data_IF_842367779036
#
_entry.id   IF_842367779036
#
_cell.length_a   1.000
_cell.length_b   1.000
_cell.length_c   1.000
_cell.angle_alpha   90.00
_cell.angle_beta   90.00
_cell.angle_gamma   90.00
#
_symmetry.space_group_name_H-M   'P 1'
#
loop_
_entity.id
_entity.type
_entity.pdbx_description
1 polymer ?
#
# COMPACT_ATOMS: atom_id res chain seq x y z
N UNK A 1 13.43 -22.52 -3.30
CA UNK A 1 11.64 -21.82 -3.23
C UNK A 1 10.79 -23.15 -3.92
N UNK A 2 11.00 -23.70 -4.66
CA UNK A 2 10.12 -25.01 -4.46
C UNK A 2 9.71 -25.79 -3.21
N UNK A 3 10.08 -26.30 -2.75
CA UNK A 3 10.35 -26.93 -2.03
C UNK A 3 9.67 -26.17 -0.28
N UNK A 4 9.43 -24.96 -0.28
CA UNK A 4 8.87 -24.14 0.90
C UNK A 4 7.48 -23.55 0.18
N UNK A 5 7.20 -23.77 -1.35
CA UNK A 5 6.10 -23.42 -1.79
C UNK A 5 4.87 -24.95 -1.68
N UNK A 6 5.38 -26.01 -2.04
CA UNK A 6 5.08 -26.98 -1.69
C UNK A 6 4.66 -27.45 -0.27
N UNK A 7 5.54 -26.88 1.06
CA UNK A 7 5.26 -26.89 2.72
C UNK A 7 3.99 -25.84 2.81
N UNK A 8 4.06 -25.11 2.17
CA UNK A 8 3.47 -23.75 2.15
C UNK A 8 1.74 -24.01 2.25
N UNK A 9 1.65 -25.14 0.69
CA UNK A 9 0.58 -25.42 0.53
C UNK A 9 -0.22 -26.83 1.24
N UNK A 10 0.48 -27.38 2.36
CA UNK A 10 0.03 -28.36 3.19
C UNK A 10 -1.41 -28.34 3.72
N UNK A 11 -2.09 -29.51 3.86
CA UNK A 11 -3.45 -29.46 4.73
C UNK A 11 -2.90 -29.42 6.42
N UNK A 12 -1.69 -29.54 6.91
CA UNK A 12 -1.67 -29.22 7.88
C UNK A 12 -1.44 -27.91 8.38
N UNK A 13 -1.78 -27.91 9.30
CA UNK A 13 -1.41 -25.70 9.65
C UNK A 13 -0.01 -25.58 10.00
N UNK A 14 0.86 -26.76 11.00
CA UNK A 14 2.25 -26.27 10.89
C UNK A 14 3.13 -26.66 10.03
N UNK A 15 2.90 -27.65 9.23
CA UNK A 15 3.43 -28.07 7.78
C UNK A 15 3.17 -25.97 6.87
N UNK A 16 2.32 -25.58 6.93
CA UNK A 16 1.59 -24.58 5.67
C UNK A 16 2.97 -23.49 6.97
N UNK A 17 3.02 -23.18 7.88
CA UNK A 17 3.33 -22.33 9.36
C UNK A 17 5.60 -22.60 8.51
N UNK A 18 5.67 -23.82 8.33
CA UNK A 18 7.11 -23.52 8.36
C UNK A 18 7.22 -23.59 6.90
N UNK A 19 6.59 -23.92 5.98
CA UNK A 19 6.25 -23.30 4.75
C UNK A 19 6.68 -21.82 4.87
N UNK A 20 5.84 -21.25 5.10
CA UNK A 20 6.00 -19.82 4.96
C UNK A 20 7.26 -19.37 5.25
N UNK A 21 7.66 -19.76 6.88
CA UNK A 21 9.21 -19.25 6.87
C UNK A 21 10.21 -19.45 6.35
N UNK A 22 10.11 -20.81 5.57
CA UNK A 22 10.94 -20.72 4.38
C UNK A 22 10.87 -20.11 3.13
N UNK A 23 9.51 -20.06 2.93
CA UNK A 23 9.25 -18.69 1.73
C UNK A 23 9.80 -17.42 2.26
N UNK A 24 10.02 -16.95 3.42
CA UNK A 24 10.89 -15.78 3.90
C UNK A 24 12.29 -16.07 3.68
N UNK A 25 13.03 -17.24 3.88
CA UNK A 25 14.42 -17.61 4.13
C UNK A 25 14.70 -17.44 2.38
N UNK A 26 13.51 -18.28 1.20
CA UNK A 26 14.37 -18.08 -0.14
C UNK A 26 13.97 -16.81 -0.81
N UNK A 27 13.22 -16.20 -0.09
CA UNK A 27 13.33 -14.88 -0.56
C UNK A 27 14.60 -13.80 -0.71
N UNK A 28 14.78 -14.12 0.80
CA UNK A 28 16.33 -14.05 1.25
C UNK A 28 17.43 -14.04 0.36
N UNK A 29 17.35 -15.50 0.23
CA UNK A 29 18.26 -15.62 -1.00
C UNK A 29 18.31 -15.20 -2.02
N UNK A 30 16.96 -15.09 -2.61
CA UNK A 30 16.41 -14.69 -3.99
C UNK A 30 17.16 -12.87 -4.45
N UNK A 31 16.72 -12.02 -3.25
CA UNK A 31 16.85 -10.88 -3.14
C UNK A 31 18.49 -10.61 -3.96
N UNK A 32 19.79 -11.15 -3.88
CA UNK A 32 20.89 -10.88 -4.66
C UNK A 32 20.47 -11.22 -5.95
N UNK A 33 19.76 -11.62 -6.58
CA UNK A 33 19.69 -12.32 -8.05
C UNK A 33 18.38 -12.03 -8.25
N UNK A 34 17.26 -11.36 -7.75
CA UNK A 34 15.89 -11.31 -8.03
C UNK A 34 15.14 -12.71 -8.42
N UNK A 35 14.03 -12.84 -8.94
CA UNK A 35 13.12 -13.33 -9.10
C UNK A 35 12.71 -13.90 -10.32
N UNK A 36 12.65 -14.92 -11.06
CA UNK A 36 12.31 -15.32 -12.68
C UNK A 36 10.62 -14.96 -12.74
N UNK A 37 10.59 -14.73 -13.76
CA UNK A 37 8.90 -14.67 -13.95
C UNK A 37 8.41 -15.80 -13.57
N UNK A 38 8.74 -17.18 -14.01
CA UNK A 38 7.63 -18.29 -12.87
C UNK A 38 7.77 -18.50 -11.63
N UNK A 39 9.29 -17.69 -10.98
CA UNK A 39 9.13 -18.08 -9.83
C UNK A 39 8.12 -17.48 -9.34
N UNK A 40 8.15 -16.16 -9.58
CA UNK A 40 7.11 -14.90 -9.38
C UNK A 40 5.52 -15.23 -9.32
N UNK A 41 5.47 -16.49 -10.57
CA UNK A 41 3.55 -16.92 -10.82
C UNK A 41 3.54 -17.94 -9.88
N UNK A 42 4.73 -18.73 -9.68
CA UNK A 42 4.27 -19.59 -8.62
C UNK A 42 3.88 -19.39 -7.48
N UNK A 43 5.25 -18.33 -6.64
CA UNK A 43 4.70 -17.59 -5.18
C UNK A 43 3.99 -16.92 -5.41
N UNK A 44 2.80 -16.07 -6.25
CA UNK A 44 1.69 -15.84 -6.57
C UNK A 44 0.58 -16.13 -6.00
N UNK A 45 0.74 -18.06 -6.85
CA UNK A 45 0.10 -19.08 -6.53
C UNK A 45 -0.28 -19.21 -5.53
N UNK A 46 0.69 -19.73 -4.74
CA UNK A 46 0.59 -20.06 -4.12
C UNK A 46 0.32 -19.12 -2.72
N UNK A 47 0.81 -18.10 -2.72
CA UNK A 47 0.37 -16.97 -1.57
C UNK A 47 -0.98 -16.22 -1.77
N UNK A 48 -1.80 -16.44 -3.06
CA UNK A 48 -3.12 -16.27 -3.12
C UNK A 48 -3.98 -17.38 -1.74
N UNK A 49 -3.78 -18.37 -1.99
CA UNK A 49 -4.69 -18.98 -1.18
C UNK A 49 -3.86 -19.10 0.04
N UNK A 50 -2.24 -18.64 0.67
CA UNK A 50 -2.22 -18.86 2.37
C UNK A 50 -2.99 -17.56 2.79
N UNK A 51 -3.25 -16.29 1.79
CA UNK A 51 -3.44 -15.11 2.14
C UNK A 51 -4.74 -15.46 2.90
N UNK A 52 -5.81 -16.08 2.40
CA UNK A 52 -7.53 -16.89 2.73
C UNK A 52 -7.18 -17.55 3.78
N UNK A 53 -6.20 -18.48 3.97
CA UNK A 53 -5.91 -19.07 5.48
C UNK A 53 -7.00 -19.03 6.63
N UNK A 54 -7.66 -19.84 7.79
CA UNK A 54 -7.93 -19.58 8.58
C UNK A 54 -6.96 -19.05 9.92
N UNK A 55 -5.64 -19.83 9.87
CA UNK A 55 -5.06 -19.60 10.74
C UNK A 55 -4.29 -17.83 10.38
N UNK A 56 -4.24 -16.65 11.30
CA UNK A 56 -4.07 -15.80 10.49
C UNK A 56 -2.19 -15.61 10.74
N UNK A 57 -1.78 -16.45 11.45
CA UNK A 57 0.04 -16.19 11.04
C UNK A 57 0.22 -17.09 9.54
N UNK A 58 -0.26 -17.59 9.16
CA UNK A 58 -0.07 -18.22 7.98
C UNK A 58 -0.95 -16.96 6.73
N UNK A 59 -2.20 -16.78 7.16
CA UNK A 59 -2.55 -15.10 6.00
C UNK A 59 -1.58 -14.21 6.42
N UNK A 60 -0.67 -13.86 7.50
CA UNK A 60 0.10 -12.69 7.82
C UNK A 60 1.05 -12.86 6.77
N UNK A 61 1.70 -14.26 7.17
CA UNK A 61 3.23 -14.49 5.79
C UNK A 61 2.70 -14.62 4.41
N UNK A 62 1.82 -15.12 4.32
CA UNK A 62 1.45 -15.18 2.68
C UNK A 62 0.93 -13.85 2.25
N UNK A 63 0.81 -12.71 2.79
CA UNK A 63 0.89 -11.65 3.06
C UNK A 63 2.24 -11.02 2.57
N UNK A 64 2.65 -11.00 3.56
CA UNK A 64 4.12 -11.07 3.99
C UNK A 64 5.15 -11.16 2.85
N UNK A 65 4.88 -12.41 2.23
CA UNK A 65 5.56 -13.07 1.35
C UNK A 65 5.45 -12.33 0.04
N UNK A 66 4.31 -12.00 -0.47
CA UNK A 66 4.13 -11.25 -1.33
C UNK A 66 4.58 -10.11 -1.52
N UNK A 67 4.38 -8.99 -0.09
CA UNK A 67 5.45 -7.95 0.09
C UNK A 67 6.84 -8.14 -0.62
N UNK A 68 7.47 -9.44 0.14
CA UNK A 68 8.87 -9.09 -0.08
C UNK A 68 8.95 -9.26 -1.61
N UNK A 69 8.52 -10.26 -2.20
CA UNK A 69 8.42 -10.83 -3.69
C UNK A 69 8.10 -9.37 -4.48
N UNK A 70 7.15 -8.61 -4.20
CA UNK A 70 6.67 -7.27 -4.88
C UNK A 70 8.12 -6.69 -5.49
N UNK A 71 9.36 -6.46 -4.16
CA UNK A 71 10.70 -5.69 -4.13
C UNK A 71 11.48 -6.34 -5.07
N UNK A 72 11.40 -7.91 -5.20
CA UNK A 72 12.40 -8.56 -5.87
C UNK A 72 12.04 -9.16 -7.16
N UNK A 73 10.23 -8.88 -7.71
CA UNK A 73 10.12 -9.68 -8.98
C UNK A 73 10.20 -8.25 -10.25
N UNK A 74 10.12 -6.93 -9.97
CA UNK A 74 10.48 -6.10 -10.95
C UNK A 74 9.67 -6.39 -11.54
N UNK A 75 9.49 -5.90 -12.93
CA UNK A 75 8.20 -5.62 -13.63
C UNK A 75 7.04 -7.47 -13.82
N UNK A 76 7.86 -8.58 -13.11
CA UNK A 76 7.05 -9.57 -13.15
C UNK A 76 6.35 -9.78 -13.08
N UNK A 77 5.64 -8.39 -11.83
CA UNK A 77 4.97 -8.53 -10.60
C UNK A 77 3.60 -7.88 -11.24
N UNK A 78 3.83 -7.30 -12.46
CA UNK A 78 2.84 -5.74 -12.52
C UNK A 78 1.89 -6.92 -13.55
N UNK A 79 1.52 -8.15 -14.04
CA UNK A 79 0.95 -8.94 -14.28
C UNK A 79 -0.20 -9.65 -13.51
N UNK A 80 0.25 -9.88 -12.09
CA UNK A 80 -0.63 -10.23 -11.38
C UNK A 80 -1.22 -9.32 -10.64
N UNK A 81 -0.94 -7.61 -10.25
CA UNK A 81 -1.60 -6.66 -9.78
C UNK A 81 -3.53 -6.95 -9.69
N UNK A 82 -3.88 -7.31 -10.90
CA UNK A 82 -5.76 -7.68 -10.93
C UNK A 82 -5.69 -8.90 -10.35
N UNK A 83 -4.82 -9.90 -9.35
CA UNK A 83 -5.39 -10.66 -9.12
C UNK A 83 -5.24 -9.85 -7.19
N UNK A 84 -4.17 -9.72 -6.88
CA UNK A 84 -3.70 -9.38 -5.60
C UNK A 84 -3.75 -7.94 -5.00
N UNK A 85 -4.08 -6.78 -5.93
CA UNK A 85 -4.76 -5.86 -5.33
C UNK A 85 -6.07 -6.22 -4.48
N UNK A 86 -7.21 -6.91 -5.25
CA UNK A 86 -8.35 -6.95 -4.35
C UNK A 86 -8.09 -8.06 -3.49
N UNK A 87 -7.77 -9.06 -3.58
CA UNK A 87 -6.89 -9.85 -2.55
C UNK A 87 -6.33 -9.24 -0.91
N UNK A 88 -5.20 -8.31 -1.56
CA UNK A 88 -5.00 -7.47 -0.29
C UNK A 88 -6.09 -6.79 0.56
N UNK A 89 -6.99 -5.83 -0.41
CA UNK A 89 -7.82 -5.15 0.38
C UNK A 89 -9.10 -6.12 0.92
N UNK A 90 -9.56 -7.26 0.88
CA UNK A 90 -10.16 -7.93 1.12
C UNK A 90 -9.55 -8.19 2.58
N UNK A 91 -8.42 -8.17 2.94
CA UNK A 91 -7.55 -8.79 4.13
C UNK A 91 -7.50 -7.33 4.60
N UNK A 92 -7.53 -6.13 4.38
CA UNK A 92 -7.90 -4.71 5.34
C UNK A 92 -8.82 -5.58 6.29
N UNK A 93 -10.02 -6.14 5.82
CA UNK A 93 -11.37 -6.32 6.29
C UNK A 93 -11.17 -7.59 8.24
N UNK A 94 -9.84 -7.84 8.15
CA UNK A 94 -9.59 -9.40 8.66
C UNK A 94 -9.61 -8.73 10.43
N UNK A 95 -10.14 -9.76 10.71
CA UNK A 95 -10.05 -9.62 12.04
C UNK A 95 -9.01 -9.38 13.37
N UNK A 96 -8.01 -9.76 12.94
CA UNK A 96 -6.73 -9.91 13.60
C UNK A 96 -5.85 -8.36 12.88
N UNK A 97 -5.58 -7.63 13.67
CA UNK A 97 -4.49 -6.91 13.55
C UNK A 97 -3.51 -6.89 12.82
N UNK A 98 -2.42 -8.04 12.64
CA UNK A 98 -1.59 -8.37 12.19
C UNK A 98 -1.73 -8.75 10.64
N UNK A 99 -2.64 -9.38 10.49
CA UNK A 99 -3.03 -9.05 8.82
C UNK A 99 -3.47 -8.13 8.63
N UNK A 100 -4.56 -7.51 8.62
CA UNK A 100 -4.76 -5.89 8.09
C UNK A 100 -3.24 -5.04 8.29
N UNK A 101 -2.55 -4.88 8.85
CA UNK A 101 -0.68 -4.52 8.88
C UNK A 101 -0.10 -4.80 7.61
N UNK A 102 -0.35 -6.19 7.33
CA UNK A 102 0.56 -7.08 6.61
C UNK A 102 -0.50 -6.50 4.72
N UNK A 103 -1.69 -6.41 5.06
CA UNK A 103 -1.96 -6.11 4.16
C UNK A 103 -2.01 -4.52 3.46
N UNK A 104 -1.83 -3.69 4.40
CA UNK A 104 -1.54 -2.66 4.50
C UNK A 104 -0.31 -2.23 3.90
N UNK A 105 0.95 -3.04 3.93
CA UNK A 105 1.96 -3.21 3.81
C UNK A 105 2.44 -3.45 2.44
N UNK A 106 1.55 -4.38 2.12
CA UNK A 106 1.52 -4.71 1.10
C UNK A 106 0.78 -3.84 -0.27
N UNK A 107 0.15 -3.32 0.03
CA UNK A 107 -0.06 -2.27 -1.09
C UNK A 107 0.29 -0.93 -0.68
N UNK A 108 1.09 -0.46 0.28
CA UNK A 108 2.08 0.57 0.20
C UNK A 108 3.08 -0.28 -1.00
N UNK A 109 3.49 -1.66 -0.43
CA UNK A 109 4.56 -1.71 -1.49
C UNK A 109 4.56 -2.03 -2.66
N UNK A 110 3.36 -2.40 -3.09
CA UNK A 110 2.59 -1.99 -4.60
C UNK A 110 3.15 -0.61 -5.16
N UNK A 111 2.80 0.35 -4.35
CA UNK A 111 2.44 2.06 -4.78
C UNK A 111 3.67 1.94 -5.28
N UNK A 112 5.23 1.43 -4.24
CA UNK A 112 6.03 1.66 -4.47
C UNK A 112 7.10 1.11 -5.61
N UNK A 113 6.61 0.08 -5.68
CA UNK A 113 7.61 -0.68 -7.06
C UNK A 113 6.63 -0.62 -8.19
N UNK A 114 4.96 0.19 -8.28
CA UNK A 114 4.76 0.46 -9.34
C UNK A 114 4.55 1.75 -9.56
N UNK A 115 3.58 2.83 -9.60
CA UNK A 115 2.90 3.71 -9.10
C UNK A 115 1.58 3.69 -8.01
N UNK A 116 2.10 4.61 -7.10
CA UNK A 116 1.25 5.26 -6.33
C UNK A 116 -0.96 5.47 -6.23
N UNK A 117 -0.35 6.46 -7.71
CA UNK A 117 -1.87 6.55 -7.89
C UNK A 117 -2.57 5.57 -8.64
N UNK A 118 -1.81 4.43 -9.85
CA UNK A 118 -2.23 3.06 -10.17
C UNK A 118 -2.90 2.54 -9.30
N UNK A 119 -1.96 2.25 -7.99
CA UNK A 119 -2.16 1.35 -6.72
C UNK A 119 -3.35 1.46 -6.19
N UNK A 120 -3.64 3.50 -6.28
CA UNK A 120 -4.85 3.43 -5.00
C UNK A 120 -5.85 3.72 -5.83
N UNK A 121 -6.28 3.94 -6.87
CA UNK A 121 -7.30 4.18 -7.99
C UNK A 121 -8.13 2.46 -8.00
N UNK A 122 -7.05 1.54 -8.24
CA UNK A 122 -7.55 0.17 -8.68
C UNK A 122 -8.25 -0.38 -6.99
N UNK A 123 -7.42 -0.31 -6.21
CA UNK A 123 -7.51 -0.80 -4.64
C UNK A 123 -9.26 0.07 -4.66
N UNK A 124 -9.11 1.36 -4.45
CA UNK A 124 -10.67 1.86 -4.10
C UNK A 124 -11.49 1.57 -5.01
N UNK A 125 -11.06 0.80 -6.21
CA UNK A 125 -12.71 0.37 -6.95
C UNK A 125 -13.42 -0.90 -6.21
N UNK A 126 -12.62 -1.23 -4.96
CA UNK A 126 -13.02 -2.60 -4.18
C UNK A 126 -13.55 -1.86 -3.31
N UNK A 127 -12.57 -1.07 -2.63
CA UNK A 127 -12.45 -0.86 -0.72
C UNK A 127 -13.37 0.44 -0.44
N UNK A 128 -13.01 1.13 -1.30
CA UNK A 128 -14.03 3.17 -0.99
C UNK A 128 -15.66 2.76 -0.41
N UNK A 129 -16.54 2.17 -1.25
CA UNK A 129 -17.65 1.53 -0.88
C UNK A 129 -17.86 0.01 -0.04
N UNK A 130 -17.02 -0.62 0.10
CA UNK A 130 -16.92 -2.01 0.89
C UNK A 130 -17.93 -2.06 1.51
N UNK A 131 -18.48 -3.49 1.70
CA UNK A 131 -19.82 -3.73 2.49
C UNK A 131 -19.17 -3.53 4.06
N UNK A 132 -17.83 -4.37 4.32
CA UNK A 132 -17.26 -4.23 5.47
C UNK A 132 -16.90 -2.54 6.27
N UNK A 133 -17.00 -2.10 7.11
CA UNK A 133 -16.76 -0.92 7.48
C UNK A 133 -15.15 -1.02 7.69
N UNK A 134 -14.96 -2.11 8.12
CA UNK A 134 -13.07 -2.16 8.78
C UNK A 134 -12.51 -2.29 7.47
N UNK A 135 -12.72 -2.55 6.26
CA UNK A 135 -11.89 -2.20 5.18
C UNK A 135 -11.61 -0.89 4.64
N UNK A 136 -13.03 -0.27 4.37
CA UNK A 136 -13.16 1.39 4.31
C UNK A 136 -12.42 2.41 5.17
N UNK A 137 -12.59 1.77 6.86
CA UNK A 137 -11.51 2.52 7.63
C UNK A 137 -9.83 2.11 7.07
N UNK A 138 -9.55 1.01 7.11
CA UNK A 138 -8.44 1.02 6.79
C UNK A 138 -7.53 0.78 5.89
N UNK A 139 -8.82 1.24 4.58
CA UNK A 139 -7.93 1.74 3.30
C UNK A 139 -8.27 2.86 2.94
N UNK A 140 -8.79 3.90 4.03
CA UNK A 140 -8.30 5.53 4.37
C UNK A 140 -7.30 5.71 5.25
N UNK A 141 -7.05 4.51 6.21
CA UNK A 141 -5.73 4.90 6.55
C UNK A 141 -4.41 4.27 6.22
N UNK A 142 -4.93 3.54 4.73
CA UNK A 142 -3.77 3.24 4.12
C UNK A 142 -3.01 4.56 3.24
N UNK A 143 -4.64 5.06 2.56
CA UNK A 143 -4.21 5.93 1.63
C UNK A 143 -3.65 7.64 2.21
N UNK A 144 -3.63 7.35 3.80
CA UNK A 144 -3.25 8.88 4.32
C UNK A 144 -1.62 8.45 4.58
N UNK A 145 -1.21 6.95 5.02
CA UNK A 145 0.47 6.84 4.43
C UNK A 145 0.53 6.81 3.34
N UNK A 146 -0.15 6.81 2.12
CA UNK A 146 0.53 7.37 1.13
C UNK A 146 0.60 8.32 0.82
N UNK A 147 -0.11 9.35 1.10
CA UNK A 147 -0.10 10.50 0.93
C UNK A 147 1.03 11.25 1.71
N UNK A 148 1.21 10.57 3.18
CA UNK A 148 2.93 11.11 3.91
C UNK A 148 3.86 10.50 3.20
N UNK A 149 3.90 9.36 2.23
CA UNK A 149 5.10 8.75 1.78
C UNK A 149 4.85 8.94 0.33
N UNK A 150 4.09 9.79 -0.48
CA UNK A 150 4.00 10.08 -1.68
C UNK A 150 4.06 10.89 -2.40
N UNK A 151 3.63 12.04 -1.31
CA UNK A 151 2.34 13.39 -1.78
C UNK A 151 3.47 14.25 -2.74
N UNK A 152 4.94 14.31 -2.57
CA UNK A 152 5.94 15.44 -2.78
C UNK A 152 6.58 14.84 -4.31
N UNK A 153 6.10 13.56 -4.46
CA UNK A 153 6.48 12.34 -5.88
C UNK A 153 5.58 12.00 -6.79
N UNK A 154 4.10 12.23 -6.56
CA UNK A 154 3.15 11.55 -6.93
C UNK A 154 2.23 12.60 -6.96
N UNK A 155 1.77 13.96 -7.60
CA UNK A 155 1.23 14.96 -7.77
C UNK A 155 -0.75 14.60 -8.26
N UNK A 156 -0.65 13.86 -9.08
CA UNK A 156 -1.96 13.24 -9.28
C UNK A 156 -2.60 12.44 -7.76
N UNK A 157 -1.85 11.64 -7.34
CA UNK A 157 -2.59 11.23 -5.97
C UNK A 157 -3.08 11.85 -5.52
N UNK A 158 -3.24 13.39 -4.87
CA UNK A 158 -3.96 13.99 -4.10
C UNK A 158 -5.20 14.12 -4.59
N UNK A 159 -5.63 14.57 -6.31
CA UNK A 159 -6.65 14.42 -6.81
C UNK A 159 -7.26 13.82 -7.29
N UNK A 160 -7.17 11.93 -7.00
CA UNK A 160 -7.84 11.17 -6.61
C UNK A 160 -8.38 10.55 -5.25
N UNK A 161 -7.65 10.82 -4.77
CA UNK A 161 -7.95 10.75 -3.47
C UNK A 161 -9.18 11.66 -2.77
N UNK A 162 -8.83 12.70 -2.63
CA UNK A 162 -10.34 13.94 -2.10
C UNK A 162 -11.21 13.62 -2.16
N UNK A 163 -11.86 13.30 -3.23
CA UNK A 163 -13.55 13.25 -3.92
C UNK A 163 -14.18 12.47 -2.81
N UNK A 164 -13.12 10.79 -3.38
CA UNK A 164 -13.76 9.63 -2.38
C UNK A 164 -13.37 9.69 -0.72
N UNK A 165 -12.67 10.26 -0.31
CA UNK A 165 -12.17 11.08 1.08
C UNK A 165 -13.43 11.83 1.88
N UNK A 166 -13.96 12.47 0.97
CA UNK A 166 -14.85 13.52 1.27
C UNK A 166 -15.89 12.83 2.04
N UNK A 167 -16.60 11.92 0.50
CA UNK A 167 -17.61 11.01 0.78
C UNK A 167 -17.91 10.36 2.13
N UNK A 168 -16.51 9.50 2.72
CA UNK A 168 -16.57 9.47 3.81
C UNK A 168 -16.73 9.88 4.90
N UNK A 169 -16.79 11.30 4.83
CA UNK A 169 -17.50 11.86 6.04
C UNK A 169 -19.14 11.39 6.56
N UNK A 170 -19.74 11.23 4.98
CA UNK A 170 -21.52 10.67 5.77
C UNK A 170 -21.40 9.06 6.18
N UNK A 171 -20.07 8.18 6.06
CA UNK A 171 -20.06 7.01 6.29
C UNK A 171 -20.92 6.72 7.33
N UNK A 172 -22.21 5.77 7.47
CA UNK A 172 -22.52 4.96 8.60
C UNK A 172 -21.52 5.01 9.91
N UNK A 173 -20.84 4.51 9.80
CA UNK A 173 -19.85 4.22 11.34
C UNK A 173 -18.84 4.98 11.06
N UNK A 174 -18.72 5.78 12.62
CA UNK A 174 -18.06 7.01 12.81
C UNK A 174 -16.42 6.57 12.69
N UNK A 175 -16.05 5.40 13.10
CA UNK A 175 -14.48 4.95 12.86
C UNK A 175 -14.07 5.41 11.26
N UNK A 176 -15.04 5.08 10.71
CA UNK A 176 -14.53 5.39 8.90
C UNK A 176 -14.64 6.80 9.01
N UNK A 177 -15.80 7.57 9.53
CA UNK A 177 -15.51 9.01 9.10
C UNK A 177 -14.30 9.72 9.95
N UNK A 178 -14.08 9.25 11.56
CA UNK A 178 -12.82 9.88 11.74
C UNK A 178 -11.19 9.26 11.09
N UNK A 179 -11.46 8.07 10.37
CA UNK A 179 -10.37 7.65 9.72
C UNK A 179 -10.25 8.44 8.34
N UNK A 180 -11.56 9.58 7.62
CA UNK A 180 -11.29 10.49 6.34
C UNK A 180 -10.99 11.63 7.26
N UNK A 181 -11.49 11.88 8.06
CA UNK A 181 -10.98 13.43 8.99
C UNK A 181 -9.45 13.17 8.96
N UNK A 182 -8.97 11.84 9.77
CA UNK A 182 -7.48 12.35 9.47
C UNK A 182 -7.04 12.23 8.16
N UNK A 183 -7.21 11.56 7.00
CA UNK A 183 -7.05 11.39 6.05
C UNK A 183 -7.20 13.21 5.59
N UNK A 184 -7.72 13.64 5.48
CA UNK A 184 -7.80 14.95 5.29
C UNK A 184 -6.89 15.96 6.20
N UNK A 185 -6.63 15.93 7.31
CA UNK A 185 -5.47 16.53 7.83
C UNK A 185 -4.35 15.71 7.23
N UNK A 186 -3.90 14.93 7.47
CA UNK A 186 -2.61 14.59 6.31
C UNK A 186 -2.41 15.22 4.69
N UNK A 187 -3.23 15.12 4.05
CA UNK A 187 -3.25 15.87 2.81
C UNK A 187 -2.83 17.46 3.13
N UNK A 188 -3.77 18.01 3.88
CA UNK A 188 -3.66 19.34 4.63
C UNK A 188 -2.04 19.62 4.61
N UNK A 189 -1.26 18.72 5.81
CA UNK A 189 -0.07 18.32 5.50
C UNK A 189 0.71 18.43 5.22
N UNK A 190 0.84 18.04 3.79
CA UNK A 190 1.20 17.90 2.38
C UNK A 190 1.10 18.87 1.47
N UNK A 191 0.11 19.65 1.57
CA UNK A 191 -0.17 20.40 0.28
C UNK A 191 0.08 22.09 0.92
N UNK A 192 -0.41 22.36 2.20
CA UNK A 192 -0.38 23.75 2.76
C UNK A 192 -1.70 24.28 2.60
N UNK A 193 -1.37 25.40 2.35
CA UNK A 193 -2.64 26.64 2.12
C UNK A 193 -3.37 26.41 0.70
N UNK A 194 -2.86 25.55 -0.15
CA UNK A 194 -3.79 25.73 -1.18
C UNK A 194 -4.48 24.24 -1.24
N UNK A 195 -4.55 23.51 -0.42
CA UNK A 195 -5.57 22.54 -0.28
C UNK A 195 -6.85 23.27 0.31
N UNK A 196 -6.80 24.39 0.87
CA UNK A 196 -8.48 25.15 1.25
C UNK A 196 -9.31 25.55 -0.18
N UNK A 197 -8.52 25.83 -0.83
CA UNK A 197 -8.91 26.54 -2.35
C UNK A 197 -9.58 24.67 -3.19
N UNK A 198 -8.67 23.83 -3.16
CA UNK A 198 -9.14 22.63 -3.63
C UNK A 198 -10.43 22.04 -2.82
N UNK A 199 -10.39 22.20 -1.44
CA UNK A 199 -11.69 22.33 -0.82
C UNK A 199 -12.41 22.80 -0.95
N UNK A 200 -12.54 23.77 -1.33
CA UNK A 200 -13.90 24.84 -1.42
C UNK A 200 -14.51 24.37 -2.66
N UNK A 201 -13.87 24.00 -3.56
CA UNK A 201 -14.09 23.35 -5.15
C UNK A 201 -15.40 22.03 -4.74
N UNK A 202 -15.64 21.55 -3.54
CA UNK A 202 -16.06 20.25 -3.42
C UNK A 202 -17.87 20.81 -2.74
N UNK A 203 -17.83 21.98 -2.65
CA UNK A 203 -19.38 22.37 -2.76
C UNK A 203 -19.92 21.86 -0.90
N UNK A 204 -18.85 21.73 0.28
CA UNK A 204 -19.37 21.10 0.95
C UNK A 204 -20.28 21.57 1.97
N UNK A 205 -21.22 21.02 2.80
CA UNK A 205 -22.14 21.93 3.63
C UNK A 205 -21.59 22.65 4.46
N UNK A 206 -21.76 24.05 4.81
CA UNK A 206 -20.99 24.93 5.59
C UNK A 206 -20.55 24.62 7.12
N UNK A 207 -21.31 23.42 7.71
CA UNK A 207 -20.99 23.50 9.46
C UNK A 207 -20.17 22.17 9.16
N UNK A 208 -19.62 21.05 8.00
CA UNK A 208 -18.79 20.56 8.01
C UNK A 208 -17.87 21.32 7.36
N UNK A 209 -17.68 22.36 6.28
CA UNK A 209 -16.35 22.93 5.93
C UNK A 209 -15.60 23.72 7.22
N UNK A 210 -16.74 23.94 8.15
CA UNK A 210 -16.30 24.75 9.34
C UNK A 210 -15.42 23.51 9.99
N UNK A 211 -16.33 22.43 10.81
CA UNK A 211 -15.57 21.45 11.40
C UNK A 211 -13.82 21.40 10.64
N UNK A 212 -13.95 21.06 9.34
CA UNK A 212 -12.32 20.57 9.14
C UNK A 212 -12.06 21.67 9.19
N UNK A 213 -12.13 22.95 8.54
CA UNK A 213 -11.16 24.04 8.46
C UNK A 213 -10.45 24.61 10.13
N UNK A 214 -11.21 23.96 11.33
CA UNK A 214 -10.87 24.50 12.31
C UNK A 214 -10.18 23.25 13.35
N UNK A 215 -10.29 22.39 12.15
CA UNK A 215 -9.09 21.33 12.72
C UNK A 215 -7.68 21.24 11.79
N UNK A 216 -7.82 21.92 10.56
CA UNK A 216 -6.71 22.28 9.73
C UNK A 216 -5.91 23.18 10.26
N UNK A 217 -6.55 24.17 10.63
CA UNK A 217 -5.87 25.22 11.47
C UNK A 217 -5.02 25.17 12.58
N UNK A 218 -5.17 24.05 13.06
CA UNK A 218 -4.58 23.51 14.29
C UNK A 218 -2.89 23.00 13.83
N UNK A 219 -2.61 22.78 12.56
CA UNK A 219 -1.58 21.82 11.65
C UNK A 219 -0.97 22.48 10.97
N UNK A 220 0.68 22.45 11.32
CA UNK A 220 1.75 23.14 11.10
C UNK A 220 1.77 22.10 9.88
N UNK A 221 1.58 23.00 8.23
CA UNK A 221 2.08 22.08 7.07
C UNK A 221 3.35 22.18 6.89
N UNK A 222 4.09 21.09 6.31
CA UNK A 222 5.21 20.55 5.38
C UNK A 222 5.79 21.68 4.78
N UNK A 223 6.80 22.70 4.90
CA UNK A 223 7.06 23.40 3.83
C UNK A 223 7.60 22.86 2.60
N UNK A 224 6.37 22.84 1.65
CA UNK A 224 7.27 22.57 0.07
C UNK A 224 7.44 23.84 0.07
N UNK A 225 9.46 23.39 -0.54
CA UNK A 225 10.07 24.79 -1.00
C UNK A 225 9.54 24.70 -2.40
N UNK A 226 8.78 25.53 -2.87
CA UNK A 226 8.33 25.53 -4.55
C UNK A 226 9.29 25.88 -5.65
N UNK A 227 10.53 25.28 -5.11
CA UNK A 227 11.80 24.67 -6.30
C UNK A 227 11.62 23.75 -6.94
N UNK A 228 11.35 24.25 -8.23
CA UNK A 228 11.34 22.77 -9.14
C UNK A 228 12.66 22.36 -9.43
N UNK A 229 13.31 21.83 -8.36
CA UNK A 229 14.85 21.42 -8.53
C UNK A 229 14.25 19.83 -9.08
N UNK A 230 14.28 19.57 -10.26
CA UNK A 230 14.52 18.29 -11.15
C UNK A 230 15.45 17.41 -10.41
N UNK A 231 15.17 16.39 -9.33
CA UNK A 231 16.21 15.54 -8.54
C UNK A 231 16.18 14.42 -9.55
N UNK A 232 17.39 14.51 -10.96
CA UNK A 232 18.04 13.59 -11.35
C UNK A 232 18.76 12.48 -10.19
N UNK A 233 18.13 11.67 -10.52
CA UNK A 233 18.53 10.22 -10.05
C UNK A 233 19.68 9.75 -10.65
N UNK A 234 20.61 9.74 -10.00
CA UNK A 234 22.24 9.27 -10.18
C UNK A 234 22.04 8.27 -9.40
N UNK A 235 21.93 7.25 -10.56
CA UNK A 235 22.50 5.90 -10.46
C UNK A 235 23.61 5.67 -9.78
N UNK A 236 24.40 5.56 -9.45
CA UNK A 236 25.69 5.06 -8.91
C UNK A 236 25.60 3.83 -9.08
N UNK A 237 26.23 3.35 -10.41
CA UNK A 237 26.96 2.33 -10.48
C UNK A 237 28.36 2.29 -10.11
N UNK A 238 28.39 1.33 -8.98
CA UNK A 238 29.50 0.91 -8.28
C UNK A 238 29.83 -0.58 -8.94
N UNK A 239 30.46 -0.04 -10.18
CA UNK A 239 31.32 -1.50 -11.04
C UNK A 239 33.08 -0.92 -10.75
N UNK A 240 33.70 -1.93 -10.34
CA UNK A 240 35.32 -1.61 -9.55
C UNK A 240 36.07 -2.25 -11.21
N UNK A 241 36.88 -0.68 -11.31
CA UNK A 241 37.64 -0.96 -12.29
C UNK A 241 38.65 -1.54 -12.39
N UNK A 242 38.49 -2.21 -13.41
CA UNK A 242 40.14 -3.04 -13.76
C UNK A 242 41.02 -2.52 -13.50
N UNK A 243 41.73 -2.38 -13.00
CA UNK A 243 43.68 -1.67 -12.97
C UNK A 243 44.50 -2.71 -13.32
N UNK A 244 44.80 -2.75 -14.82
CA UNK A 244 45.55 -3.39 -15.57
C UNK A 244 46.01 -1.76 -16.67
N UNK A 245 47.37 -1.59 -16.39
CA UNK A 245 48.70 -1.66 -17.15
C UNK A 245 49.42 -0.66 -16.76
N UNK A 246 50.75 -0.85 -16.94
CA UNK A 246 51.46 -1.17 -18.59
C UNK A 246 51.78 -2.48 -18.30
#
# INVERSE_FOLDING_TARGET
>A
MEAALEAARAKDTKQRLAGVERLHEALEAAARRGLTSAEVTSLVDACMDLTKDGNFRVAQGGLQALSAAAVLAGDHFKIHLNALVPAAVERLGDGKQPVRDAARQLLVTLMEVSSPTIIVERAGSYAWTHKSWRVREEFVRTVATAVGLFASTELPLQRVLLSPVLQLLNDLNQSVRDAAISCIEEMYRNMGSQFHEELQRHNLPSYMLKDINSRLDKIEPKAHSSDGARMQYKVTQILPKNQWNP
#
